data_IF_466348583707
#
_entry.id   IF_466348583707
#
_cell.length_a   1.000
_cell.length_b   1.000
_cell.length_c   1.000
_cell.angle_alpha   90.00
_cell.angle_beta   90.00
_cell.angle_gamma   90.00
#
_symmetry.space_group_name_H-M   'P 1'
#
loop_
_entity.id
_entity.type
_entity.pdbx_description
1 polymer ?
#
# COMPACT_ATOMS: atom_id res chain seq x y z
N UNK A 1 -21.80 -6.27 -6.91
CA UNK A 1 -21.11 -5.62 -5.72
C UNK A 1 -19.41 -6.33 -6.17
N UNK A 2 -18.97 -7.02 -6.06
CA UNK A 2 -17.79 -7.79 -6.72
C UNK A 2 -17.96 -7.80 -8.18
N UNK A 3 -18.47 -8.03 -8.95
CA UNK A 3 -17.94 -7.65 -10.66
C UNK A 3 -18.02 -6.07 -10.31
N UNK A 4 -18.86 -5.23 -10.02
CA UNK A 4 -19.43 -3.85 -9.80
C UNK A 4 -17.45 -3.47 -10.01
N UNK A 5 -17.19 -3.96 -8.97
CA UNK A 5 -15.96 -3.16 -8.26
C UNK A 5 -14.71 -4.08 -8.97
N UNK A 6 -14.78 -4.96 -9.48
CA UNK A 6 -13.51 -5.76 -10.68
C UNK A 6 -13.52 -4.57 -11.83
N UNK A 7 -14.81 -4.19 -12.39
CA UNK A 7 -15.09 -3.76 -13.93
C UNK A 7 -14.87 -2.18 -13.65
N UNK A 8 -15.19 -1.75 -12.57
CA UNK A 8 -14.83 -0.16 -11.85
C UNK A 8 -13.04 -0.25 -12.09
N UNK A 9 -12.45 -1.11 -11.63
CA UNK A 9 -10.61 -1.25 -11.29
C UNK A 9 -10.04 -1.57 -13.13
N UNK A 10 -10.25 -2.25 -13.75
CA UNK A 10 -10.29 -2.39 -14.63
C UNK A 10 -10.69 -1.35 -15.60
N UNK A 11 -11.19 -0.82 -15.49
CA UNK A 11 -11.87 0.30 -16.71
C UNK A 11 -11.12 1.61 -16.14
N UNK A 12 -10.74 1.79 -15.24
CA UNK A 12 -9.19 2.78 -14.27
C UNK A 12 -7.71 2.48 -15.03
N UNK A 13 -8.13 1.35 -16.24
CA UNK A 13 -6.54 0.50 -16.31
C UNK A 13 -5.91 -0.22 -15.44
N UNK A 14 -6.63 -0.51 -14.35
CA UNK A 14 -6.21 -1.51 -13.62
C UNK A 14 -6.24 -3.27 -14.24
N UNK A 15 -5.10 -3.62 -14.42
CA UNK A 15 -4.79 -4.72 -15.56
C UNK A 15 -5.22 -6.28 -14.26
N UNK A 16 -6.15 -6.82 -14.94
CA UNK A 16 -6.64 -8.16 -14.19
C UNK A 16 -5.86 -9.42 -15.13
N UNK A 17 -6.05 -10.33 -14.63
CA UNK A 17 -5.35 -11.97 -15.04
C UNK A 17 -6.31 -12.18 -16.51
N UNK A 18 -7.72 -11.86 -15.87
CA UNK A 18 -8.55 -12.03 -17.38
C UNK A 18 -8.56 -11.12 -18.60
N UNK A 19 -7.89 -9.64 -18.63
CA UNK A 19 -8.07 -8.80 -19.26
C UNK A 19 -7.18 -8.74 -20.44
N UNK A 20 -6.19 -9.94 -20.30
CA UNK A 20 -5.27 -9.68 -21.63
C UNK A 20 -5.15 -9.76 -23.22
N UNK A 21 -6.74 -9.14 -23.34
CA UNK A 21 -7.15 -8.89 -25.09
C UNK A 21 -7.89 -7.49 -24.97
N UNK A 22 -7.95 -6.62 -24.38
CA UNK A 22 -9.01 -5.52 -24.78
C UNK A 22 -8.28 -4.03 -24.57
N UNK A 23 -7.07 -3.94 -25.44
CA UNK A 23 -7.00 -2.52 -26.20
C UNK A 23 -8.31 -1.62 -26.02
N UNK A 24 -8.99 -1.02 -25.25
CA UNK A 24 -9.47 -0.02 -25.51
C UNK A 24 -9.06 1.63 -24.90
N UNK A 25 -8.37 1.97 -25.71
CA UNK A 25 -8.25 3.68 -25.27
C UNK A 25 -10.00 3.98 -25.80
N UNK A 26 -10.56 3.88 -24.66
CA UNK A 26 -11.83 4.42 -24.84
C UNK A 26 -12.21 5.90 -23.67
N UNK A 27 -12.13 6.64 -23.61
CA UNK A 27 -12.69 7.44 -22.55
C UNK A 27 -13.29 6.59 -21.40
N UNK A 28 -12.65 6.57 -20.14
CA UNK A 28 -12.76 6.61 -19.01
C UNK A 28 -14.30 6.71 -18.65
N UNK A 29 -15.25 5.86 -18.83
CA UNK A 29 -16.36 6.05 -18.40
C UNK A 29 -16.90 5.97 -17.36
N UNK A 30 -16.62 7.49 -16.29
CA UNK A 30 -17.18 7.80 -15.33
C UNK A 30 -18.50 7.02 -14.14
N UNK A 31 -19.10 6.65 -15.11
CA UNK A 31 -20.31 6.00 -14.92
C UNK A 31 -20.01 5.13 -13.68
N UNK A 32 -18.80 3.73 -13.48
CA UNK A 32 -18.78 2.79 -12.50
C UNK A 32 -18.43 3.45 -11.51
N UNK A 33 -17.18 4.66 -11.88
CA UNK A 33 -17.04 4.89 -10.08
C UNK A 33 -18.45 5.91 -9.52
N UNK A 34 -18.85 6.16 -10.41
CA UNK A 34 -20.29 6.88 -9.94
C UNK A 34 -20.96 6.22 -9.31
N UNK A 35 -21.42 4.77 -9.83
CA UNK A 35 -22.27 3.31 -9.44
C UNK A 35 -22.01 3.43 -8.04
N UNK A 36 -20.35 3.60 -8.07
CA UNK A 36 -19.82 2.68 -6.63
C UNK A 36 -20.14 3.95 -5.52
N UNK A 37 -19.99 4.94 -5.96
CA UNK A 37 -20.31 5.91 -4.95
C UNK A 37 -21.87 5.89 -4.75
N UNK A 38 -22.61 5.87 -5.30
CA UNK A 38 -23.89 5.93 -5.45
C UNK A 38 -24.64 4.72 -4.22
N UNK A 39 -23.59 3.65 -4.34
CA UNK A 39 -24.04 2.31 -3.67
C UNK A 39 -23.67 2.50 -2.14
N UNK A 40 -22.16 2.90 -2.58
CA UNK A 40 -21.38 2.70 -0.70
C UNK A 40 -21.84 4.18 0.05
N UNK A 41 -21.46 5.27 -0.82
CA UNK A 41 -21.42 6.59 0.10
C UNK A 41 -22.39 7.48 0.41
N UNK A 42 -23.43 7.53 -1.10
CA UNK A 42 -24.67 8.54 -0.97
C UNK A 42 -25.37 7.75 -0.22
N UNK A 43 -26.03 6.94 0.66
CA UNK A 43 -26.74 6.20 1.22
C UNK A 43 -26.16 6.72 3.36
N UNK A 44 -24.73 7.61 3.05
CA UNK A 44 -24.40 7.79 4.72
C UNK A 44 -23.65 9.39 4.08
N UNK A 45 -23.85 9.48 3.22
CA UNK A 45 -23.56 10.97 3.07
C UNK A 45 -23.54 11.60 3.86
N UNK A 46 -24.95 12.27 4.89
CA UNK A 46 -25.38 12.60 5.23
C UNK A 46 -24.65 12.70 6.93
N UNK A 47 -24.24 11.09 7.46
CA UNK A 47 -23.63 11.08 8.31
C UNK A 47 -22.24 11.26 7.99
N UNK A 48 -21.20 11.37 7.05
CA UNK A 48 -19.66 11.85 6.13
C UNK A 48 -19.77 13.13 7.10
N UNK A 49 -18.22 13.45 7.65
CA UNK A 49 -17.79 14.42 8.30
C UNK A 49 -17.96 15.91 7.53
N UNK A 50 -18.28 16.93 7.53
CA UNK A 50 -18.15 18.33 7.03
C UNK A 50 -16.97 18.67 6.75
N UNK A 51 -16.12 18.59 7.71
CA UNK A 51 -15.11 19.08 7.73
C UNK A 51 -13.47 18.09 7.16
N UNK A 52 -13.29 18.75 5.81
CA UNK A 52 -12.15 17.84 5.31
C UNK A 52 -10.86 17.47 6.04
N UNK A 53 -11.03 17.65 7.40
CA UNK A 53 -9.61 17.19 8.52
C UNK A 53 -9.93 15.93 9.09
N UNK A 54 -11.00 15.72 8.72
CA UNK A 54 -11.86 14.73 10.28
C UNK A 54 -11.84 13.35 9.25
N UNK A 55 -11.60 12.56 9.80
CA UNK A 55 -11.18 11.00 9.15
C UNK A 55 -12.29 10.36 8.82
N UNK A 56 -12.40 9.52 7.53
CA UNK A 56 -13.21 8.85 7.55
C UNK A 56 -11.95 7.50 7.05
N UNK A 57 -12.42 6.64 8.48
CA UNK A 57 -12.05 5.12 8.09
C UNK A 57 -13.62 4.08 7.55
N UNK A 58 -12.61 3.81 6.68
CA UNK A 58 -13.32 2.17 5.99
C UNK A 58 -12.67 0.88 6.61
N UNK A 59 -13.92 0.42 7.01
CA UNK A 59 -13.60 -1.14 7.45
C UNK A 59 -14.24 -2.36 6.22
N UNK A 60 -13.70 -2.48 5.00
CA UNK A 60 -14.17 -2.97 3.99
C UNK A 60 -14.28 -4.78 4.62
N UNK A 61 -14.87 -5.21 3.50
CA UNK A 61 -15.54 -6.87 3.87
C UNK A 61 -15.00 -7.19 2.88
N UNK A 62 -14.20 -8.38 2.48
CA UNK A 62 -13.79 -8.78 0.83
C UNK A 62 -13.39 -8.19 -0.20
N UNK A 63 -14.20 -8.37 -1.33
CA UNK A 63 -13.81 -7.55 -2.43
C UNK A 63 -13.63 -5.99 -1.87
N UNK A 64 -14.94 -5.33 -1.39
CA UNK A 64 -14.58 -4.12 -0.64
C UNK A 64 -13.38 -3.08 -0.41
N UNK A 65 -12.74 -4.30 -0.28
CA UNK A 65 -10.61 -3.80 0.33
C UNK A 65 -10.38 -3.05 -1.01
N UNK A 66 -10.66 -3.65 -2.30
CA UNK A 66 -10.30 -3.63 -3.36
C UNK A 66 -10.66 -2.30 -4.25
N UNK A 67 -11.89 -1.33 -3.31
CA UNK A 67 -12.78 -0.29 -3.98
C UNK A 67 -11.85 0.78 -3.68
N UNK A 68 -11.89 1.55 -4.83
CA UNK A 68 -10.46 2.61 -5.07
C UNK A 68 -11.63 3.65 -4.59
N UNK A 69 -11.43 3.72 -3.32
CA UNK A 69 -11.95 4.82 -2.58
C UNK A 69 -12.47 6.40 -2.84
N UNK A 70 -10.76 6.66 -2.58
CA UNK A 70 -10.40 7.66 -3.18
C UNK A 70 -10.93 8.85 -4.61
N UNK A 71 -10.77 7.48 -5.43
CA UNK A 71 -11.63 7.76 -7.07
C UNK A 71 -12.93 7.62 -6.97
N UNK A 72 -13.85 7.17 -5.75
CA UNK A 72 -15.30 7.00 -6.48
C UNK A 72 -15.88 8.75 -6.59
N UNK A 73 -16.74 8.79 -7.38
CA UNK A 73 -17.45 10.10 -7.85
C UNK A 73 -18.92 10.22 -7.96
N UNK A 74 -18.57 11.54 -7.38
CA UNK A 74 -20.31 11.85 -6.68
C UNK A 74 -20.93 12.07 -8.28
N UNK A 75 -22.39 12.89 -8.29
CA UNK A 75 -22.95 13.29 -9.00
C UNK A 75 -22.94 14.57 -10.19
N UNK A 76 -21.65 15.41 -9.19
CA UNK A 76 -21.24 16.46 -9.52
C UNK A 76 -19.83 16.44 -10.03
N UNK A 77 -19.67 15.20 -10.57
CA UNK A 77 -18.04 14.78 -10.52
C UNK A 77 -17.19 14.98 -10.17
N UNK A 78 -17.24 15.28 -8.23
CA UNK A 78 -16.50 15.64 -7.03
C UNK A 78 -15.60 14.27 -6.56
N UNK A 79 -14.46 14.12 -6.43
CA UNK A 79 -14.01 12.65 -6.22
C UNK A 79 -14.15 12.87 -4.67
N UNK A 80 -14.53 11.46 -4.19
CA UNK A 80 -14.44 11.21 -2.38
C UNK A 80 -13.25 12.13 -1.50
N UNK A 81 -11.82 11.69 -2.20
CA UNK A 81 -10.69 12.70 -1.86
C UNK A 81 -11.00 13.97 -1.81
N UNK A 82 -11.88 14.70 -2.16
CA UNK A 82 -11.21 15.75 -2.72
C UNK A 82 -12.24 16.70 -1.54
N UNK A 83 -13.06 15.76 -0.88
CA UNK A 83 -14.04 16.05 0.08
C UNK A 83 -13.60 15.37 1.61
N UNK A 84 -12.92 14.66 1.48
CA UNK A 84 -12.27 13.79 3.00
C UNK A 84 -11.00 12.88 2.86
N UNK A 85 -10.63 12.84 4.21
CA UNK A 85 -9.27 12.57 4.57
C UNK A 85 -9.82 10.50 4.98
N UNK A 86 -9.06 10.29 3.65
CA UNK A 86 -9.71 8.65 4.04
C UNK A 86 -8.50 7.57 4.37
N UNK A 87 -8.61 6.46 5.64
CA UNK A 87 -8.17 5.50 5.91
C UNK A 87 -8.86 4.46 5.80
N UNK A 88 -8.15 3.24 5.88
CA UNK A 88 -8.62 1.67 5.83
C UNK A 88 -8.45 0.93 6.98
N UNK A 89 -9.10 0.22 7.60
CA UNK A 89 -8.76 -0.80 8.62
C UNK A 89 -8.99 -2.30 8.19
N UNK A 90 -8.45 -2.98 8.07
CA UNK A 90 -8.93 -4.68 8.39
C UNK A 90 -9.60 -5.10 8.92
N UNK A 91 -10.30 -4.63 9.90
CA UNK A 91 -11.13 -4.53 11.23
C UNK A 91 -10.94 -3.91 12.16
N UNK A 92 -12.31 -3.47 13.48
CA UNK A 92 -12.43 -2.38 14.26
C UNK A 92 -11.06 -3.22 15.28
N UNK A 93 -10.94 -4.58 15.33
CA UNK A 93 -9.81 -4.90 16.32
C UNK A 93 -8.42 -4.85 15.69
N UNK A 94 -7.96 -4.58 14.91
CA UNK A 94 -6.53 -4.27 14.01
C UNK A 94 -6.46 -2.84 14.02
N UNK A 95 -7.63 -1.97 14.04
CA UNK A 95 -7.92 -0.63 14.14
C UNK A 95 -7.24 -0.25 16.04
N UNK A 96 -8.18 -1.00 16.71
CA UNK A 96 -8.27 -0.95 18.22
C UNK A 96 -6.21 -0.97 18.45
N UNK A 97 -5.72 -1.56 18.13
CA UNK A 97 -4.85 -2.40 18.41
C UNK A 97 -3.34 -1.17 17.78
N UNK A 98 -3.69 -0.77 16.36
CA UNK A 98 -2.79 0.35 16.04
C UNK A 98 -3.18 1.84 16.98
N UNK A 99 -4.25 1.87 17.28
CA UNK A 99 -4.39 3.00 17.96
C UNK A 99 -3.64 3.09 19.67
N UNK A 100 -3.41 1.41 19.77
CA UNK A 100 -2.64 1.30 21.32
C UNK A 100 -1.34 1.24 21.25
N UNK A 101 -0.79 0.71 20.36
CA UNK A 101 0.49 1.06 19.48
C UNK A 101 0.96 2.47 19.56
N UNK A 102 -0.35 2.71 18.82
CA UNK A 102 0.28 4.84 18.55
C UNK A 102 0.41 5.34 19.87
N UNK A 103 -0.82 5.03 21.01
CA UNK A 103 -0.37 5.64 22.35
C UNK A 103 0.75 5.39 23.05
N UNK A 104 1.22 4.33 22.81
CA UNK A 104 2.34 4.21 23.75
C UNK A 104 2.28 3.48 25.07
N UNK A 105 1.26 2.52 25.32
CA UNK A 105 1.09 1.80 26.00
C UNK A 105 1.89 0.67 26.25
N UNK A 106 2.76 0.63 25.81
CA UNK A 106 3.91 -0.40 26.29
C UNK A 106 5.29 0.62 25.68
N UNK A 107 4.99 1.59 27.04
CA UNK A 107 5.95 2.84 26.96
C UNK A 107 7.19 2.83 27.97
N UNK A 108 7.94 1.92 27.24
CA UNK A 108 9.40 1.70 27.64
C UNK A 108 10.23 1.11 26.88
N UNK A 109 10.40 1.19 25.09
CA UNK A 109 10.58 0.53 24.23
C UNK A 109 11.11 1.89 23.32
N UNK A 110 12.56 2.18 23.24
CA UNK A 110 13.00 2.94 22.27
C UNK A 110 12.48 2.97 21.03
N UNK A 111 11.94 4.37 20.59
CA UNK A 111 11.23 4.33 18.68
C UNK A 111 12.58 4.29 17.86
N UNK A 112 12.38 3.87 16.96
CA UNK A 112 13.01 3.29 16.02
C UNK A 112 13.83 4.73 15.36
N UNK A 113 15.16 4.68 15.17
CA UNK A 113 15.60 6.31 14.62
C UNK A 113 15.77 6.08 13.28
N UNK A 114 16.46 5.47 12.63
CA UNK A 114 16.82 5.24 11.26
C UNK A 114 15.75 4.64 10.39
N UNK A 115 15.87 4.94 9.12
CA UNK A 115 14.79 4.89 7.94
C UNK A 115 15.54 3.82 7.14
N UNK A 116 14.64 2.63 6.72
CA UNK A 116 14.66 1.85 5.75
C UNK A 116 14.46 2.16 4.63
N UNK A 117 14.98 1.66 3.21
CA UNK A 117 14.69 1.85 2.25
C UNK A 117 15.50 0.78 1.54
N UNK A 118 14.06 0.57 0.50
CA UNK A 118 14.52 -1.04 0.05
C UNK A 118 13.65 -0.85 -1.39
N UNK A 119 14.75 -1.12 -2.65
CA UNK A 119 14.20 -0.65 -3.87
C UNK A 119 15.04 -2.33 -4.84
N UNK A 120 14.10 -2.55 -5.48
CA UNK A 120 14.20 -3.69 -6.78
C UNK A 120 15.44 -4.56 -6.33
N UNK A 121 15.17 -5.55 -5.54
CA UNK A 121 15.61 -6.30 -4.77
C UNK A 121 15.81 -7.13 -6.17
N UNK A 122 17.46 -8.24 -6.52
CA UNK A 122 17.27 -9.31 -7.30
C UNK A 122 16.89 -10.41 -7.19
N UNK A 123 15.85 -10.55 -8.30
CA UNK A 123 14.85 -11.58 -7.45
C UNK A 123 14.95 -13.07 -7.58
N UNK A 124 14.82 -13.74 -6.78
CA UNK A 124 14.87 -15.38 -6.25
C UNK A 124 14.47 -15.72 -7.77
N UNK A 125 15.09 -17.00 -7.68
CA UNK A 125 14.92 -17.58 -8.84
C UNK A 125 13.88 -18.64 -8.92
N UNK A 126 13.39 -18.59 -8.12
CA UNK A 126 12.02 -19.48 -7.77
C UNK A 126 11.09 -19.01 -8.46
N UNK A 127 10.13 -19.77 -9.45
CA UNK A 127 8.86 -19.52 -9.95
C UNK A 127 7.36 -18.95 -9.21
N UNK A 128 6.57 -17.92 -9.67
CA UNK A 128 5.40 -17.86 -8.82
C UNK A 128 4.17 -17.84 -9.59
N UNK A 129 3.53 -18.49 -9.14
CA UNK A 129 1.97 -18.74 -9.40
C UNK A 129 1.97 -19.81 -10.01
N UNK A 130 0.37 -20.39 -10.60
CA UNK A 130 0.30 -21.47 -11.29
C UNK A 130 0.76 -21.68 -12.38
N UNK A 131 1.13 -20.77 -13.18
CA UNK A 131 1.95 -20.55 -14.50
C UNK A 131 3.53 -20.51 -14.75
N UNK A 132 4.09 -20.44 -13.13
CA UNK A 132 5.06 -20.35 -12.91
C UNK A 132 6.20 -19.36 -13.63
N UNK A 133 5.40 -18.17 -13.46
CA UNK A 133 6.37 -16.92 -14.34
C UNK A 133 6.74 -16.49 -13.48
N UNK A 134 7.84 -15.97 -14.21
CA UNK A 134 9.34 -15.45 -13.98
C UNK A 134 9.18 -13.90 -13.26
N UNK A 135 9.39 -13.38 -12.50
CA UNK A 135 9.33 -12.23 -11.99
C UNK A 135 10.18 -11.24 -12.70
N UNK A 136 9.79 -10.13 -13.09
CA UNK A 136 10.76 -8.73 -13.98
C UNK A 136 11.04 -7.80 -13.00
N UNK A 137 12.65 -7.64 -13.31
CA UNK A 137 13.14 -6.33 -12.75
C UNK A 137 12.43 -5.18 -12.90
N UNK A 138 12.25 -4.50 -11.12
CA UNK A 138 11.74 -3.32 -11.79
C UNK A 138 12.21 -1.91 -11.40
N UNK A 139 13.08 -1.61 -13.17
CA UNK A 139 13.88 -0.45 -12.42
C UNK A 139 13.58 0.90 -12.45
N UNK A 140 12.24 1.09 -12.05
CA UNK A 140 11.07 2.16 -11.57
C UNK A 140 11.51 2.27 -10.08
N UNK A 141 11.02 0.96 -9.64
CA UNK A 141 11.50 0.91 -8.22
C UNK A 141 12.78 1.29 -7.52
N UNK A 142 13.81 0.94 -8.31
CA UNK A 142 15.26 0.85 -8.21
C UNK A 142 15.31 2.65 -8.21
N UNK A 143 14.49 3.52 -9.20
CA UNK A 143 14.69 4.61 -8.61
C UNK A 143 13.45 5.59 -7.87
N UNK A 144 12.43 4.63 -7.29
CA UNK A 144 12.30 5.48 -6.69
C UNK A 144 12.82 5.32 -5.32
N UNK A 145 13.26 4.44 -4.52
CA UNK A 145 14.22 3.89 -3.70
C UNK A 145 15.37 5.01 -3.63
N UNK A 146 16.28 5.31 -4.45
CA UNK A 146 17.19 6.34 -4.93
C UNK A 146 16.68 7.78 -4.22
N UNK A 147 15.28 7.88 -5.24
CA UNK A 147 15.00 9.32 -5.12
C UNK A 147 14.19 9.48 -3.47
N UNK A 148 13.61 8.41 -2.54
CA UNK A 148 13.26 8.53 -1.09
C UNK A 148 14.39 8.29 -0.34
N UNK A 149 15.07 7.46 -0.69
CA UNK A 149 16.27 7.44 0.33
C UNK A 149 17.49 8.62 0.44
N UNK A 150 17.68 9.34 -0.83
CA UNK A 150 18.20 10.96 -0.89
C UNK A 150 17.32 11.59 -0.06
N UNK A 151 16.16 11.75 -0.22
CA UNK A 151 15.08 13.00 0.51
C UNK A 151 15.01 12.68 2.06
N UNK A 152 15.42 11.37 1.92
CA UNK A 152 15.13 10.95 3.59
C UNK A 152 16.50 10.64 4.58
N UNK A 153 17.87 11.13 3.45
CA UNK A 153 19.16 10.89 3.92
C UNK A 153 19.42 9.75 4.27
N UNK A 154 19.15 8.86 4.32
CA UNK A 154 19.26 7.78 3.91
C UNK A 154 19.69 6.30 2.70
N UNK A 155 20.73 5.59 3.50
CA UNK A 155 21.22 4.60 1.76
C UNK A 155 20.57 3.77 1.60
N UNK A 156 20.10 3.50 0.25
CA UNK A 156 19.12 2.49 -0.25
C UNK A 156 19.70 0.95 -0.30
N UNK A 157 18.90 -0.05 0.18
CA UNK A 157 18.99 -0.90 -0.46
C UNK A 157 18.84 -1.84 -1.60
N UNK A 158 19.28 -2.05 -2.37
CA UNK A 158 19.56 -2.23 -3.87
C UNK A 158 19.80 -3.27 -4.24
N UNK A 159 18.89 -4.04 -5.60
CA UNK A 159 19.74 -5.61 -6.24
C UNK A 159 20.09 -6.42 -4.78
N UNK A 160 21.89 -6.80 -5.23
CA UNK A 160 22.00 -8.18 -4.41
C UNK A 160 21.89 -7.92 -2.61
N UNK A 161 21.87 -6.42 -2.27
CA UNK A 161 22.12 -6.05 -1.42
C UNK A 161 21.01 -6.23 -0.62
N UNK A 162 19.42 -6.01 -1.05
CA UNK A 162 18.30 -6.14 -0.46
C UNK A 162 18.07 -7.55 -0.16
N UNK A 163 18.82 -8.29 0.66
CA UNK A 163 18.16 -9.67 0.96
C UNK A 163 17.52 -9.29 2.32
N UNK A 164 16.71 -10.61 2.13
CA UNK A 164 15.95 -10.53 3.90
C UNK A 164 16.71 -10.76 4.73
N UNK A 165 17.64 -11.60 5.39
CA UNK A 165 18.16 -11.18 6.63
C UNK A 165 18.62 -9.58 6.85
N UNK A 166 19.22 -9.20 5.71
CA UNK A 166 19.47 -7.91 5.80
C UNK A 166 18.73 -6.26 6.52
N UNK A 167 17.18 -7.01 5.69
CA UNK A 167 16.36 -6.20 5.43
C UNK A 167 15.45 -6.65 6.98
N UNK A 168 15.41 -7.39 7.68
CA UNK A 168 14.69 -7.90 8.64
C UNK A 168 15.69 -7.40 9.95
N UNK A 169 16.94 -7.57 9.86
CA UNK A 169 17.28 -7.11 10.94
C UNK A 169 17.47 -5.45 11.16
N UNK A 170 17.56 -4.61 9.90
CA UNK A 170 17.39 -3.28 9.87
C UNK A 170 15.85 -2.80 10.01
N UNK A 171 15.10 -3.63 10.19
CA UNK A 171 13.25 -3.28 10.45
C UNK A 171 13.27 -3.21 12.00
N UNK A 172 14.39 -3.80 12.89
CA UNK A 172 14.24 -3.76 13.85
C UNK A 172 14.47 -2.13 14.68
N UNK A 173 15.33 -1.45 13.92
CA UNK A 173 15.59 -0.37 14.10
C UNK A 173 14.86 0.63 13.38
N UNK A 174 14.31 0.52 12.84
CA UNK A 174 13.61 1.55 11.53
C UNK A 174 12.35 1.97 12.19
N UNK A 175 12.21 3.49 12.03
CA UNK A 175 11.72 4.37 12.51
C UNK A 175 10.79 4.19 11.02
N UNK A 176 11.26 4.61 10.01
CA UNK A 176 10.16 4.21 8.40
C UNK A 176 11.02 3.25 7.94
N UNK A 177 10.00 2.48 7.06
CA UNK A 177 10.11 1.27 6.44
C UNK A 177 9.70 1.61 4.88
N UNK A 178 10.37 1.63 4.42
CA UNK A 178 10.21 1.85 2.41
C UNK A 178 10.02 0.85 1.69
N UNK A 179 9.66 -0.05 1.15
CA UNK A 179 9.60 -1.14 -0.13
C UNK A 179 9.00 -0.48 -1.23
N UNK A 180 10.05 -0.60 -1.95
CA UNK A 180 10.05 -0.50 -3.65
C UNK A 180 9.92 -2.15 -4.25
N UNK A 181 9.47 -2.80 -4.11
CA UNK A 181 9.70 -4.44 -4.81
C UNK A 181 8.36 -4.98 -4.90
N UNK A 182 8.56 -6.51 -5.52
CA UNK A 182 7.18 -7.13 -5.98
C UNK A 182 6.57 -7.31 -4.40
N UNK A 183 5.40 -7.39 -4.39
CA UNK A 183 4.48 -7.99 -3.43
C UNK A 183 3.24 -9.24 -4.07
N UNK A 184 3.84 -10.40 -3.14
CA UNK A 184 2.69 -11.58 -3.14
C UNK A 184 1.37 -11.85 -2.54
N UNK A 185 0.12 -11.19 -3.24
CA UNK A 185 -1.04 -10.54 -2.66
C UNK A 185 -2.04 -12.06 -2.96
N UNK A 186 -1.49 -12.53 -3.56
CA UNK A 186 -2.64 -13.63 -4.52
C UNK A 186 -3.40 -15.19 -4.58
N UNK A 187 -1.77 -15.90 -3.69
CA UNK A 187 -1.53 -17.11 -3.34
C UNK A 187 -1.33 -17.57 -2.00
N UNK A 188 -2.69 -18.23 -1.51
CA UNK A 188 -2.51 -19.26 -0.47
C UNK A 188 -1.37 -20.02 -0.80
N UNK A 189 -0.75 -20.55 -2.18
CA UNK A 189 -0.77 -21.64 -2.62
C UNK A 189 0.63 -22.12 -2.67
N UNK A 190 1.13 -20.52 -3.69
CA UNK A 190 2.53 -20.46 -4.33
C UNK A 190 3.90 -20.72 -3.12
N UNK A 191 3.35 -19.96 -1.95
CA UNK A 191 4.49 -19.41 -0.87
C UNK A 191 3.79 -19.74 0.58
N UNK A 192 2.26 -20.71 0.55
CA UNK A 192 2.09 -21.13 2.07
C UNK A 192 1.20 -20.31 2.51
N UNK A 193 1.39 -18.50 2.43
CA UNK A 193 0.86 -17.32 3.26
C UNK A 193 -0.15 -16.26 2.42
N UNK A 194 -0.77 -16.27 3.31
CA UNK A 194 -1.82 -14.44 2.43
C UNK A 194 -0.91 -13.58 2.39
N UNK A 195 0.16 -13.45 1.68
CA UNK A 195 0.93 -12.54 1.50
C UNK A 195 2.66 -12.67 1.79
N UNK A 196 3.21 -12.21 0.92
CA UNK A 196 4.98 -12.21 0.78
C UNK A 196 5.78 -10.65 0.10
N UNK A 197 6.08 -10.41 1.09
CA UNK A 197 7.48 -9.17 0.05
C UNK A 197 8.92 -10.04 -0.54
N UNK A 198 8.87 -9.62 -2.04
CA UNK A 198 9.71 -10.91 -2.45
C UNK A 198 10.74 -9.92 -2.52
N UNK A 199 11.96 -10.26 -1.74
CA UNK A 199 13.47 -9.75 -1.57
C UNK A 199 14.36 -10.74 -2.57
N UNK A 200 16.04 -10.04 -1.94
CA UNK A 200 17.01 -10.98 -2.51
C UNK A 200 17.32 -11.95 -1.82
N UNK A 201 17.59 -13.29 -2.30
CA UNK A 201 17.72 -14.54 -1.59
C UNK A 201 19.29 -14.78 -0.87
N UNK A 202 19.50 -15.27 0.39
CA UNK A 202 20.88 -15.35 0.67
C UNK A 202 20.93 -16.37 1.88
N UNK A 203 21.95 -17.39 1.34
CA UNK A 203 22.23 -18.37 1.62
C UNK A 203 21.34 -19.43 2.12
N UNK A 204 20.98 -19.54 2.96
CA UNK A 204 19.28 -20.67 3.36
C UNK A 204 17.74 -19.85 3.15
N UNK A 205 18.20 -18.71 2.84
CA UNK A 205 16.64 -18.31 2.78
C UNK A 205 16.32 -17.88 1.44
N UNK A 206 14.92 -17.83 0.94
CA UNK A 206 14.50 -18.07 0.11
C UNK A 206 13.83 -16.29 -0.80
N UNK A 207 14.03 -15.42 0.30
CA UNK A 207 13.93 -13.89 -0.58
C UNK A 207 12.29 -14.04 -0.25
N UNK A 208 11.32 -14.44 0.61
CA UNK A 208 10.40 -14.29 0.44
C UNK A 208 9.71 -13.94 2.14
N UNK A 209 10.11 -13.04 2.24
CA UNK A 209 9.29 -12.12 3.50
C UNK A 209 7.83 -12.43 3.57
N UNK A 210 7.52 -13.66 4.17
CA UNK A 210 6.15 -13.92 3.86
C UNK A 210 5.60 -13.32 5.25
N UNK A 211 3.94 -13.30 5.48
CA UNK A 211 3.18 -12.46 6.07
C UNK A 211 3.01 -13.67 7.47
N UNK A 212 3.35 -14.86 7.46
CA UNK A 212 3.97 -15.99 8.69
C UNK A 212 4.68 -15.84 9.10
N UNK A 213 5.96 -15.30 8.47
CA UNK A 213 7.41 -15.11 8.93
C UNK A 213 7.53 -14.25 9.75
N UNK A 214 6.83 -12.79 9.43
CA UNK A 214 6.61 -11.43 10.47
C UNK A 214 5.85 -11.47 11.19
N UNK A 215 4.86 -12.66 11.13
CA UNK A 215 4.06 -12.92 12.35
C UNK A 215 4.55 -13.76 13.54
N UNK A 216 5.59 -14.54 12.53
CA UNK A 216 6.59 -15.37 13.88
C UNK A 216 7.39 -14.64 14.71
N UNK A 217 8.14 -13.63 13.83
CA UNK A 217 9.21 -13.29 14.08
C UNK A 217 9.20 -12.23 15.21
N UNK A 218 7.73 -10.82 14.63
CA UNK A 218 7.79 -9.79 15.85
C UNK A 218 6.43 -10.03 16.09
N UNK A 219 5.39 -10.28 15.99
CA UNK A 219 3.57 -10.69 16.01
C UNK A 219 3.24 -11.31 17.37
N UNK A 220 4.23 -12.84 17.74
CA UNK A 220 3.84 -13.22 19.08
C UNK A 220 4.37 -12.12 20.08
N UNK A 221 3.36 -12.74 21.48
CA UNK A 221 3.78 -11.82 22.33
C UNK A 221 4.78 -11.99 23.21
N UNK A 222 5.84 -13.31 22.89
CA UNK A 222 6.99 -12.85 23.22
C UNK A 222 8.13 -12.29 22.42
N UNK A 223 7.58 -12.07 21.44
CA UNK A 223 8.61 -11.37 20.57
C UNK A 223 8.76 -9.70 20.96
N UNK A 224 10.11 -9.13 20.54
CA UNK A 224 9.98 -7.82 20.47
C UNK A 224 9.57 -7.18 19.37
N UNK A 225 8.41 -6.30 19.30
CA UNK A 225 7.81 -6.03 18.18
C UNK A 225 8.95 -4.84 17.29
N UNK A 226 8.43 -4.32 15.98
CA UNK A 226 9.47 -3.24 15.17
C UNK A 226 8.98 -1.57 15.73
N UNK A 227 9.64 -0.96 15.88
CA UNK A 227 9.42 0.07 16.32
C UNK A 227 9.32 0.81 15.49
N UNK A 228 8.78 0.61 14.06
CA UNK A 228 8.48 1.58 13.04
C UNK A 228 6.88 2.14 13.14
N UNK A 229 6.99 3.33 12.79
CA UNK A 229 5.69 4.37 12.92
C UNK A 229 5.20 4.16 11.91
N UNK A 230 5.73 3.50 10.29
CA UNK A 230 5.26 3.75 9.46
C UNK A 230 5.66 2.69 8.76
N UNK A 231 5.12 1.89 7.49
CA UNK A 231 5.95 1.18 6.95
C UNK A 231 4.91 1.34 5.25
N UNK A 232 6.12 1.65 3.83
CA UNK A 232 5.46 2.04 2.87
C UNK A 232 5.24 0.75 1.75
N UNK A 233 4.36 -0.09 1.52
CA UNK A 233 4.28 -0.94 0.92
C UNK A 233 4.07 -0.57 -0.90
N UNK A 234 5.46 -0.02 -1.44
CA UNK A 234 5.05 0.16 -3.00
C UNK A 234 5.44 -0.92 -3.82
N UNK A 235 4.42 -1.84 -3.59
CA UNK A 235 4.42 -3.59 -3.45
C UNK A 235 4.04 -3.99 -4.97
N UNK A 236 2.71 -3.48 -5.20
CA UNK A 236 1.52 -4.12 -6.13
C UNK A 236 2.12 -4.35 -6.85
N UNK A 237 2.90 -4.58 -7.70
CA UNK A 237 3.48 -5.17 -9.04
C UNK A 237 3.65 -6.67 -8.71
N UNK A 238 2.48 -7.75 -8.64
CA UNK A 238 2.78 -9.09 -8.31
C UNK A 238 3.25 -10.18 -9.55
N UNK A 239 3.19 -9.10 -10.49
CA UNK A 239 3.93 -9.64 -11.96
C UNK A 239 2.76 -11.17 -12.48
N UNK A 240 1.92 -11.68 -11.80
CA UNK A 240 1.95 -13.06 -11.94
C UNK A 240 0.31 -12.77 -11.61
N UNK A 241 -0.58 -11.85 -10.65
CA UNK A 241 -2.20 -12.14 -10.57
C UNK A 241 -3.14 -10.76 -9.79
N UNK A 242 -4.20 -10.96 -10.27
CA UNK A 242 -5.33 -10.35 -9.96
C UNK A 242 -5.23 -10.42 -8.03
N UNK A 243 -4.63 -8.57 -7.64
CA UNK A 243 -4.62 -8.63 -6.18
C UNK A 243 -5.84 -9.29 -5.44
N UNK A 244 -6.45 -10.04 -4.86
CA UNK A 244 -7.15 -10.11 -4.01
C UNK A 244 -6.98 -9.44 -2.50
N UNK A 245 -8.44 -9.05 -1.66
CA UNK A 245 -8.02 -8.39 -0.61
C UNK A 245 -7.82 -9.24 0.67
N UNK A 246 -7.79 -10.47 0.48
CA UNK A 246 -7.58 -11.46 1.58
C UNK A 246 -5.96 -11.19 1.31
N UNK A 247 -5.01 -10.89 0.61
CA UNK A 247 -3.90 -10.88 0.32
C UNK A 247 -2.91 -9.55 1.24
N UNK A 248 -4.09 -8.37 0.57
CA UNK A 248 -3.41 -7.46 1.10
C UNK A 248 -3.95 -7.05 2.73
N UNK A 249 -4.81 -7.95 3.09
CA UNK A 249 -5.57 -7.99 4.91
C UNK A 249 -4.50 -8.74 5.74
N UNK A 250 -4.19 -9.67 5.23
CA UNK A 250 -2.97 -11.01 5.90
C UNK A 250 -1.81 -10.21 6.06
N UNK A 251 -0.95 -9.66 4.99
CA UNK A 251 0.09 -8.90 5.16
C UNK A 251 0.33 -7.53 5.72
N UNK A 252 -1.21 -6.96 6.16
CA UNK A 252 -1.30 -5.74 6.59
C UNK A 252 -1.57 -6.01 7.87
N UNK A 253 -2.30 -7.39 8.44
CA UNK A 253 -2.65 -8.48 9.18
C UNK A 253 -1.16 -8.48 10.32
N UNK A 254 -0.07 -8.95 9.72
CA UNK A 254 1.09 -9.48 10.37
C UNK A 254 1.66 -7.98 10.54
N UNK A 255 1.62 -7.11 9.87
CA UNK A 255 3.17 -6.28 10.36
C UNK A 255 2.14 -5.02 11.38
N UNK A 256 0.58 -5.08 11.53
CA UNK A 256 -0.19 -5.00 12.47
C UNK A 256 0.18 -5.10 13.61
N UNK A 257 0.44 -6.46 13.42
CA UNK A 257 0.77 -7.94 14.51
C UNK A 257 2.14 -7.45 15.07
N UNK A 258 3.34 -7.41 14.80
CA UNK A 258 4.65 -7.09 14.52
C UNK A 258 4.74 -5.32 15.26
N UNK A 259 3.60 -4.57 15.26
CA UNK A 259 3.65 -3.73 16.34
C UNK A 259 3.75 -1.94 15.04
N UNK A 260 3.20 -2.40 14.04
CA UNK A 260 3.21 -1.38 13.14
C UNK A 260 1.98 -0.60 13.20
N UNK A 261 1.48 0.75 13.56
CA UNK A 261 0.85 1.54 13.56
C UNK A 261 -0.22 2.09 12.05
N UNK A 262 0.93 1.95 11.22
CA UNK A 262 0.21 2.89 9.88
C UNK A 262 0.87 1.70 8.69
N UNK A 263 0.41 1.71 7.75
CA UNK A 263 0.99 1.03 7.12
C UNK A 263 0.48 1.84 5.37
N UNK A 264 0.97 1.99 4.50
CA UNK A 264 0.83 2.38 3.35
C UNK A 264 0.81 1.44 2.15
N UNK A 265 0.06 1.14 1.48
CA UNK A 265 -0.02 0.01 -0.08
C UNK A 265 -1.07 0.56 -0.70
N UNK A 266 -0.10 0.40 -2.02
CA UNK A 266 -0.73 0.28 -3.38
C UNK A 266 -1.51 -0.93 -3.61
N UNK A 267 -2.69 -1.06 -4.17
CA UNK A 267 -4.16 -1.98 -4.48
C UNK A 267 -3.76 -2.07 -6.03
N UNK A 268 -2.82 -1.52 -6.69
CA UNK A 268 -2.31 -2.24 -7.89
C UNK A 268 -0.97 -2.12 -8.43
N UNK A 269 -0.81 -2.14 -9.42
CA UNK A 269 0.65 -1.33 -10.48
C UNK A 269 0.00 0.09 -10.79
N UNK A 270 1.08 0.90 -9.85
CA UNK A 270 1.16 2.18 -10.81
C UNK A 270 2.14 2.00 -11.56
N UNK A 271 2.00 2.87 -12.69
CA UNK A 271 3.65 3.26 -13.60
C UNK A 271 4.73 4.02 -12.62
N UNK A 272 5.71 3.75 -13.37
CA UNK A 272 6.81 4.15 -12.45
C UNK A 272 7.14 5.38 -12.13
N UNK A 273 7.18 6.05 -13.32
CA UNK A 273 7.09 8.01 -13.16
C UNK A 273 6.07 8.69 -11.81
N UNK A 274 4.75 7.88 -12.02
CA UNK A 274 3.57 8.26 -11.50
C UNK A 274 3.83 7.93 -9.61
N UNK A 275 4.20 6.49 -9.32
CA UNK A 275 4.78 6.55 -8.32
C UNK A 275 6.18 7.33 -7.85
N UNK A 276 6.78 7.71 -8.11
CA UNK A 276 8.22 8.21 -7.95
C UNK A 276 8.04 9.66 -7.41
N UNK A 277 6.65 10.25 -8.17
CA UNK A 277 5.59 11.41 -7.82
C UNK A 277 4.59 11.36 -6.54
N UNK A 278 3.86 10.60 -6.45
CA UNK A 278 3.25 10.89 -5.20
C UNK A 278 3.82 10.30 -4.30
N UNK A 279 4.79 9.17 -3.87
CA UNK A 279 5.62 9.25 -3.07
C UNK A 279 6.27 10.09 -2.19
N UNK A 280 7.24 11.09 -3.74
CA UNK A 280 7.88 12.18 -3.10
C UNK A 280 6.94 13.44 -2.35
N UNK A 281 5.65 13.59 -2.81
CA UNK A 281 4.78 14.54 -2.39
C UNK A 281 4.39 13.53 -1.15
N UNK A 282 3.94 12.37 -0.58
CA UNK A 282 3.56 11.78 0.28
C UNK A 282 4.67 12.15 1.54
N UNK A 283 6.40 12.33 0.91
CA UNK A 283 7.30 12.26 2.24
C UNK A 283 7.28 13.78 2.22
N UNK A 284 7.63 14.62 1.30
CA UNK A 284 7.59 15.95 1.67
C UNK A 284 6.33 16.16 2.56
N UNK A 285 5.01 16.41 2.12
CA UNK A 285 3.66 16.69 2.78
C UNK A 285 4.34 16.27 4.12
N UNK A 286 4.35 15.13 4.04
CA UNK A 286 5.04 14.49 6.37
C UNK A 286 6.17 15.25 6.81
N UNK A 287 7.66 15.21 6.20
CA UNK A 287 7.77 15.56 6.80
C UNK A 287 8.54 17.44 6.56
N UNK A 288 8.04 17.95 5.52
CA UNK A 288 8.29 19.38 5.44
C UNK A 288 7.10 19.89 5.82
N UNK A 289 5.90 19.63 5.37
CA UNK A 289 4.71 20.27 5.49
C UNK A 289 4.03 19.50 7.13
N UNK A 290 4.45 19.31 7.54
CA UNK A 290 4.38 17.97 9.20
C UNK A 290 2.78 17.84 9.09
N UNK A 291 2.54 17.35 8.08
CA UNK A 291 1.02 16.58 8.03
C UNK A 291 0.98 15.40 8.85
N UNK A 292 -0.42 14.52 9.21
CA UNK A 292 -0.38 12.99 9.38
C UNK A 292 -0.15 12.68 8.20
N UNK A 293 -0.30 11.72 8.54
CA UNK A 293 0.01 10.59 7.43
C UNK A 293 -0.84 10.28 6.52
N UNK A 294 -2.23 10.11 6.71
CA UNK A 294 -3.28 9.84 5.99
C UNK A 294 -3.49 11.42 5.37
N UNK A 295 -3.91 13.04 5.91
CA UNK A 295 -3.22 14.19 5.26
C UNK A 295 -2.00 14.21 3.99
N UNK A 296 -1.18 13.67 4.88
CA UNK A 296 0.02 13.64 3.65
C UNK A 296 -0.12 12.79 2.60
N UNK A 297 -1.06 11.58 2.41
CA UNK A 297 -1.21 11.62 1.37
C UNK A 297 -2.59 11.39 0.44
N UNK A 298 -3.37 11.80 1.67
CA UNK A 298 -4.55 12.94 0.86
C UNK A 298 -3.81 14.46 -0.16
N UNK A 299 -2.94 14.91 0.33
CA UNK A 299 -2.22 15.70 -0.03
C UNK A 299 -1.59 15.54 -1.82
N UNK A 300 -1.03 14.89 -1.40
CA UNK A 300 0.00 13.70 -2.33
C UNK A 300 -1.12 13.52 -3.67
N UNK A 301 -1.99 12.92 -3.46
CA UNK A 301 -3.28 12.59 -4.03
C UNK A 301 -3.86 13.53 -4.98
N UNK A 302 -4.04 15.15 -4.12
CA UNK A 302 -4.65 16.21 -4.45
C UNK A 302 -3.54 16.87 -5.53
N UNK A 303 -2.54 17.01 -5.03
CA UNK A 303 -1.55 17.49 -6.07
C UNK A 303 -1.54 17.08 -7.69
N UNK A 304 -1.30 15.40 -7.59
CA UNK A 304 -1.24 14.75 -9.09
C UNK A 304 -2.27 14.90 -9.65
N UNK A 305 -3.77 15.10 -9.03
CA UNK A 305 -5.16 15.54 -9.39
C UNK A 305 -5.09 16.11 -9.90
N UNK A 306 -4.48 17.61 -9.63
CA UNK A 306 -4.46 18.81 -9.33
C UNK A 306 -3.19 19.30 -10.91
N UNK A 307 -2.25 18.51 -10.86
CA UNK A 307 -1.34 18.48 -12.09
C UNK A 307 -2.21 18.25 -13.44
N UNK A 308 -1.72 18.83 -14.58
CA UNK A 308 -1.62 18.75 -15.93
C UNK A 308 -3.71 19.06 -15.77
N UNK A 309 -4.06 20.05 -15.28
CA UNK A 309 -5.67 20.99 -15.60
C UNK A 309 -6.96 19.96 -14.73
N UNK A 310 -6.18 19.16 -13.59
CA UNK A 310 -7.72 18.36 -12.98
C UNK A 310 -8.21 16.86 -14.10
N UNK A 311 -7.52 16.32 -14.87
CA UNK A 311 -7.41 15.42 -15.69
C UNK A 311 -6.72 14.00 -15.50
N UNK A 312 -5.98 14.07 -14.17
CA UNK A 312 -5.02 12.78 -14.02
C UNK A 312 -5.79 11.81 -13.83
N UNK A 313 -5.65 10.72 -14.44
CA UNK A 313 -6.21 9.31 -14.34
C UNK A 313 -5.59 8.99 -12.93
N UNK A 314 -6.65 8.47 -12.76
CA UNK A 314 -7.16 7.86 -11.22
C UNK A 314 -6.00 6.13 -10.89
N UNK A 315 -6.00 5.35 -12.00
CA UNK A 315 -4.73 4.80 -11.94
C UNK A 315 -3.51 5.40 -11.19
N UNK A 316 -3.50 6.72 -11.29
CA UNK A 316 -1.76 7.12 -10.80
C UNK A 316 -2.14 7.13 -9.56
N UNK A 317 -2.92 8.06 -9.24
CA UNK A 317 -2.89 8.48 -7.72
C UNK A 317 -3.73 8.17 -6.85
N UNK A 318 -4.94 7.26 -7.12
CA UNK A 318 -6.03 6.68 -6.30
C UNK A 318 -5.26 5.17 -5.41
N UNK A 319 -3.93 4.56 -6.13
CA UNK A 319 -3.61 3.26 -5.94
C UNK A 319 -3.32 2.95 -4.28
N UNK A 320 -3.45 4.13 -3.65
CA UNK A 320 -2.68 3.98 -2.83
C UNK A 320 -3.42 3.87 -1.54
N UNK A 321 -3.38 2.80 -0.07
CA UNK A 321 -4.85 3.42 0.76
C UNK A 321 -3.82 3.18 1.80
N UNK A 322 -4.08 4.22 3.19
CA UNK A 322 -3.30 4.42 4.49
C UNK A 322 -4.23 3.22 5.30
N UNK A 323 -3.72 2.44 6.14
CA UNK A 323 -3.75 1.41 6.77
C UNK A 323 -3.76 1.49 7.81
N UNK A 324 -4.89 1.46 9.02
CA UNK A 324 -4.32 1.93 10.55
C UNK A 324 -4.82 3.31 10.75
N UNK A 325 -3.89 3.62 11.90
CA UNK A 325 -3.67 5.23 12.66
C UNK A 325 -2.76 6.32 11.43
N UNK A 326 -3.14 7.31 11.63
CA UNK A 326 -2.57 8.45 10.47
C UNK A 326 -1.48 9.35 12.00
N UNK A 327 -2.25 9.53 12.82
CA UNK A 327 -1.10 11.03 13.81
C UNK A 327 0.25 10.03 13.92
#
# INVERSE_FOLDING_TARGET
LQELVKVSREQIGVRSRSSSNSTSQGTISTTHLQQLYQLLIEPIAEFLPQNEEERIIFIPHKELFLVPFPALLDANEIYLIEKHTILTAPSIQALSLTSKQKRGVSSNLPRGEEVLVVGNPLLPKQRIGENSETLKSLPGAEQEAINIAAMLNTTPLIGAQATEPAIVQKMTNAKVIHLATHGLLDDINSVGSPGAIVLASSGNDDGFLTSGEIMEKFGQASATPLQAELVVLSACDTGSGDIKGEGVIGLSRSLIAAGIPTIVVSLWKVPDDETNLLMREFYTNLYERKLDKAQAMRQAMLTMLNDDGGNFDPIAWAAFTVIGEAE
#
